data_IF_286498804613
#
_entry.id   IF_286498804613
#
_cell.length_a   1.000
_cell.length_b   1.000
_cell.length_c   1.000
_cell.angle_alpha   90.00
_cell.angle_beta   90.00
_cell.angle_gamma   90.00
#
_symmetry.space_group_name_H-M   'P 1'
#
loop_
_entity.id
_entity.type
_entity.pdbx_description
1 polymer ?
#
# COMPACT_ATOMS: atom_id res chain seq x y z
N UNK A 1 25.60 4.63 -5.79
CA UNK A 1 25.32 6.44 -5.63
C UNK A 1 23.88 6.30 -5.64
N UNK A 2 23.28 6.58 -4.28
CA UNK A 2 21.87 6.68 -4.04
C UNK A 2 21.55 8.47 -4.70
N UNK A 3 20.04 8.59 -4.97
CA UNK A 3 19.24 9.15 -5.21
C UNK A 3 18.66 10.23 -3.86
N UNK A 4 19.15 11.30 -4.09
CA UNK A 4 18.33 12.00 -2.92
C UNK A 4 17.07 12.11 -3.37
N UNK A 5 15.92 12.08 -2.00
CA UNK A 5 14.38 12.40 -2.27
C UNK A 5 14.11 13.60 -1.77
N UNK A 6 12.89 14.32 -2.25
CA UNK A 6 12.55 15.62 -2.50
C UNK A 6 12.45 16.43 -1.09
N UNK A 7 12.62 17.60 -1.32
CA UNK A 7 12.60 19.58 -0.45
C UNK A 7 11.50 19.59 -0.58
N UNK A 8 10.51 19.65 -0.07
CA UNK A 8 8.72 20.60 -0.23
C UNK A 8 8.68 20.66 0.97
N UNK A 9 8.33 22.21 1.55
CA UNK A 9 7.44 23.05 2.44
C UNK A 9 5.79 22.60 2.64
N UNK A 10 5.84 22.72 4.04
CA UNK A 10 4.03 22.87 4.27
C UNK A 10 4.61 23.57 5.04
N UNK A 11 4.54 25.02 4.96
CA UNK A 11 4.34 26.33 5.45
C UNK A 11 2.93 26.73 5.70
N UNK A 12 2.68 27.03 6.84
CA UNK A 12 1.28 27.69 7.38
C UNK A 12 2.14 28.96 7.79
N UNK A 13 2.14 30.15 7.22
CA UNK A 13 2.24 31.65 7.01
C UNK A 13 2.70 32.09 8.86
N UNK A 14 3.65 32.51 9.45
CA UNK A 14 4.34 32.78 10.72
C UNK A 14 5.46 33.29 10.11
N UNK A 15 5.25 34.50 9.66
CA UNK A 15 6.60 35.20 9.67
C UNK A 15 7.49 35.70 11.36
N UNK A 16 8.45 34.89 11.01
CA UNK A 16 9.10 34.83 12.19
C UNK A 16 10.70 34.74 11.36
N UNK A 17 10.99 36.31 11.65
CA UNK A 17 12.31 36.96 11.48
C UNK A 17 13.22 36.43 12.41
N UNK A 18 13.87 35.88 12.52
CA UNK A 18 15.29 35.06 13.05
C UNK A 18 16.03 34.10 12.32
N UNK A 19 17.04 34.15 12.81
CA UNK A 19 17.98 33.02 12.20
C UNK A 19 17.32 31.13 12.07
N UNK A 20 16.90 31.18 10.86
CA UNK A 20 16.26 29.60 10.74
C UNK A 20 17.49 28.99 11.75
N UNK A 21 17.47 28.30 13.01
CA UNK A 21 17.76 27.24 13.74
C UNK A 21 17.87 25.77 12.91
N UNK A 22 18.68 25.25 12.49
CA UNK A 22 18.86 24.30 11.89
C UNK A 22 18.24 23.13 12.66
N UNK A 23 16.96 23.01 12.65
CA UNK A 23 16.00 21.65 12.91
C UNK A 23 16.45 20.16 12.86
N UNK A 24 17.10 19.79 13.77
CA UNK A 24 17.90 18.47 12.92
C UNK A 24 16.83 17.26 14.08
N UNK A 25 16.22 16.39 13.14
CA UNK A 25 15.27 15.41 13.91
C UNK A 25 16.06 13.95 13.77
N UNK A 26 15.97 13.63 15.07
CA UNK A 26 16.60 12.21 15.01
C UNK A 26 15.47 11.46 14.22
N UNK A 27 16.12 11.23 13.16
CA UNK A 27 15.36 9.74 12.50
C UNK A 27 14.89 9.00 13.50
N UNK A 28 13.63 8.32 14.34
CA UNK A 28 13.48 7.61 14.65
C UNK A 28 13.49 6.27 14.09
N UNK A 29 13.93 5.74 12.71
CA UNK A 29 13.99 4.89 11.55
C UNK A 29 12.55 4.87 11.37
N UNK A 30 11.56 6.08 11.14
CA UNK A 30 10.21 6.53 10.27
C UNK A 30 10.05 6.13 8.84
N UNK A 31 9.64 5.43 8.10
CA UNK A 31 10.02 4.91 6.60
C UNK A 31 8.66 4.53 5.99
N UNK A 32 8.24 5.42 5.22
CA UNK A 32 7.64 5.11 3.84
C UNK A 32 7.32 4.26 3.55
N UNK A 33 6.56 3.15 3.00
CA UNK A 33 6.66 2.22 1.42
C UNK A 33 6.64 2.74 0.39
N UNK A 34 7.24 2.51 -0.96
CA UNK A 34 6.21 2.86 -1.88
C UNK A 34 5.28 3.05 -1.88
N UNK A 35 4.44 1.59 -1.37
CA UNK A 35 3.22 1.25 -1.71
C UNK A 35 2.21 2.15 -1.13
N UNK A 36 2.55 2.54 -0.09
CA UNK A 36 2.01 4.02 1.15
C UNK A 36 1.63 5.28 0.17
N UNK A 37 2.55 5.68 -1.01
CA UNK A 37 2.30 6.62 -1.86
C UNK A 37 1.13 5.90 -3.10
N UNK A 38 1.47 5.02 -3.45
CA UNK A 38 0.45 4.78 -3.92
C UNK A 38 -1.07 4.53 -3.33
N UNK A 39 -1.49 3.88 -1.97
CA UNK A 39 -2.53 4.00 -1.14
C UNK A 39 -2.81 5.66 -1.10
N UNK A 40 -2.05 6.35 -0.54
CA UNK A 40 -2.40 7.60 -0.37
C UNK A 40 -2.94 8.55 -1.68
N UNK A 41 -2.49 8.17 -3.06
CA UNK A 41 -2.82 8.71 -4.28
C UNK A 41 -4.11 8.13 -4.98
N UNK A 42 -4.64 7.23 -4.45
CA UNK A 42 -5.99 6.56 -4.67
C UNK A 42 -7.29 6.92 -3.21
N UNK A 43 -6.36 6.98 -2.05
CA UNK A 43 -7.24 7.12 -0.94
C UNK A 43 -8.52 8.37 -0.87
N UNK A 44 -9.53 7.83 -0.41
CA UNK A 44 -10.63 8.94 -0.40
C UNK A 44 -10.32 10.25 0.43
N UNK A 45 -9.21 10.67 1.13
CA UNK A 45 -8.57 11.78 1.48
C UNK A 45 -8.10 12.97 0.40
N UNK A 46 -7.74 12.35 -0.12
CA UNK A 46 -7.16 12.95 -1.41
C UNK A 46 -8.04 13.48 -2.75
N UNK A 47 -9.07 12.04 -2.88
CA UNK A 47 -9.78 11.78 -4.07
C UNK A 47 -11.46 13.10 -3.87
N UNK A 48 -11.98 12.95 -4.72
CA UNK A 48 -13.06 13.81 -4.66
C UNK A 48 -14.19 12.35 -5.27
N UNK A 49 -15.01 11.88 -4.41
CA UNK A 49 -15.94 10.98 -4.41
C UNK A 49 -16.52 10.82 -6.01
N UNK A 50 -16.10 10.08 -6.52
CA UNK A 50 -17.20 9.78 -8.23
C UNK A 50 -18.28 9.45 -8.07
N UNK A 51 -19.15 9.91 -9.20
CA UNK A 51 -20.41 9.14 -9.29
C UNK A 51 -20.61 7.80 -9.69
N UNK A 52 -19.34 7.31 -10.23
CA UNK A 52 -19.32 6.07 -10.76
C UNK A 52 -18.35 4.75 -9.12
N UNK A 53 -18.26 5.78 -8.34
CA UNK A 53 -18.14 4.76 -6.91
C UNK A 53 -19.03 4.35 -6.38
N UNK A 54 -18.99 2.80 -6.35
CA UNK A 54 -20.24 1.91 -6.30
C UNK A 54 -20.01 1.78 -4.80
N UNK A 55 -19.04 2.06 -3.95
CA UNK A 55 -18.65 2.06 -2.66
C UNK A 55 -18.23 0.31 -2.01
N UNK A 56 -17.64 -0.41 -3.16
CA UNK A 56 -18.00 -1.77 -2.95
C UNK A 56 -16.16 -2.29 -3.12
N UNK A 57 -15.60 -2.21 -1.98
CA UNK A 57 -13.71 -2.24 -2.10
C UNK A 57 -13.67 -4.34 -2.55
N UNK A 58 -12.70 -3.97 -3.10
CA UNK A 58 -12.14 -5.15 -4.03
C UNK A 58 -12.06 -6.03 -2.70
N UNK A 59 -12.58 -7.88 -3.82
CA UNK A 59 -12.94 -9.13 -2.66
C UNK A 59 -11.72 -9.82 -2.98
N UNK A 60 -11.49 -11.15 -1.86
CA UNK A 60 -10.48 -11.77 -2.22
C UNK A 60 -11.37 -13.36 -1.76
N UNK A 61 -11.12 -14.28 -2.79
CA UNK A 61 -11.57 -15.59 -2.90
C UNK A 61 -10.95 -16.09 -2.97
N UNK A 62 -10.10 -17.04 -2.20
CA UNK A 62 -9.57 -17.95 -2.02
C UNK A 62 -7.59 -16.80 -2.42
N UNK A 63 -7.40 -17.20 -3.59
CA UNK A 63 -6.27 -16.31 -3.56
C UNK A 63 -5.84 -15.68 -4.78
N UNK A 64 -7.47 -15.19 -5.15
CA UNK A 64 -8.00 -14.17 -6.49
C UNK A 64 -8.39 -12.90 -5.64
N UNK A 65 -7.78 -12.08 -6.25
CA UNK A 65 -8.49 -10.39 -5.75
C UNK A 65 -9.00 -9.91 -6.75
N UNK A 66 -10.63 -9.21 -6.51
CA UNK A 66 -11.23 -9.39 -7.84
C UNK A 66 -11.86 -7.47 -6.97
N UNK A 67 -12.00 -6.52 -8.32
CA UNK A 67 -12.49 -5.45 -8.39
C UNK A 67 -12.88 -4.92 -9.49
N UNK A 68 -14.40 -4.37 -9.50
CA UNK A 68 -15.13 -4.09 -10.81
C UNK A 68 -14.42 -2.41 -11.20
N UNK A 69 -13.90 -1.86 -9.98
CA UNK A 69 -13.07 -0.29 -10.43
C UNK A 69 -11.61 -0.53 -10.59
N UNK A 70 -11.53 -1.83 -10.88
CA UNK A 70 -9.94 -1.96 -11.28
C UNK A 70 -9.01 -1.63 -9.90
N UNK A 71 -7.60 -3.01 -9.68
CA UNK A 71 -6.64 -2.68 -8.54
C UNK A 71 -6.04 -1.74 -9.11
N UNK A 72 -5.49 -0.85 -8.09
CA UNK A 72 -4.33 0.02 -7.89
C UNK A 72 -2.92 -0.01 -7.26
N UNK A 73 -3.73 -1.05 -5.91
CA UNK A 73 -2.20 -1.59 -4.92
C UNK A 73 -2.92 -2.68 -4.55
N UNK A 74 -1.84 -3.71 -4.31
CA UNK A 74 -1.56 -4.98 -3.36
C UNK A 74 -0.71 -4.66 -2.96
N UNK A 75 -0.89 -5.28 -1.45
CA UNK A 75 0.35 -5.39 -0.28
C UNK A 75 -0.03 -6.69 0.55
N UNK A 76 1.23 -6.69 0.72
CA UNK A 76 1.33 -8.04 1.57
C UNK A 76 1.96 -7.69 2.95
N UNK A 77 1.24 -7.63 4.26
CA UNK A 77 2.64 -7.32 5.53
C UNK A 77 2.27 -8.84 6.23
N UNK A 78 3.46 -8.74 7.01
CA UNK A 78 3.54 -9.75 8.35
C UNK A 78 2.80 -9.29 9.14
N UNK A 79 2.34 -10.27 9.80
CA UNK A 79 1.41 -10.01 11.44
C UNK A 79 2.40 -10.55 12.36
N UNK A 80 2.48 -9.99 13.29
CA UNK A 80 1.86 -8.53 13.75
C UNK A 80 2.44 -7.33 13.08
N UNK A 81 3.41 -7.40 13.40
CA UNK A 81 4.64 -5.96 12.75
C UNK A 81 3.77 -5.34 11.92
N UNK A 82 3.32 -5.64 11.11
CA UNK A 82 2.83 -4.73 10.02
C UNK A 82 3.55 -4.40 8.86
N UNK A 83 4.47 -4.92 8.90
CA UNK A 83 5.93 -4.97 7.89
C UNK A 83 5.47 -5.16 6.52
N UNK A 84 5.37 -4.35 5.54
CA UNK A 84 5.22 -4.59 4.09
C UNK A 84 6.54 -5.36 3.68
N UNK A 85 6.04 -6.94 2.47
CA UNK A 85 7.07 -7.65 2.57
C UNK A 85 6.89 -7.76 1.01
N UNK A 86 5.90 -7.23 0.59
CA UNK A 86 5.70 -7.23 -0.82
C UNK A 86 4.08 -6.41 -1.34
N UNK A 87 4.58 -5.82 -2.64
CA UNK A 87 3.61 -5.03 -3.14
C UNK A 87 3.52 -5.27 -4.72
N UNK A 88 1.84 -4.72 -5.87
CA UNK A 88 2.03 -4.76 -6.87
C UNK A 88 1.17 -3.51 -7.16
N UNK A 89 1.62 -2.64 -8.14
CA UNK A 89 1.05 -1.48 -7.86
C UNK A 89 0.77 -1.24 -9.70
N UNK A 90 -0.63 -0.62 -10.09
CA UNK A 90 -1.00 -0.71 -11.27
C UNK A 90 -1.37 0.80 -11.53
N UNK A 91 -0.68 1.34 -12.18
CA UNK A 91 -0.70 2.99 -12.12
C UNK A 91 -1.51 3.24 -14.03
N UNK A 92 -1.20 1.79 -14.98
CA UNK A 92 -2.03 2.43 -15.85
C UNK A 92 -3.62 2.68 -15.96
N UNK A 93 -3.77 3.58 -17.07
CA UNK A 93 -4.96 4.06 -17.04
C UNK A 93 -6.39 3.47 -16.72
N UNK A 94 -6.15 2.12 -17.35
CA UNK A 94 -7.15 0.62 -17.42
C UNK A 94 -6.21 -0.26 -16.46
N UNK A 95 -6.53 -0.28 -15.26
CA UNK A 95 -5.70 -1.29 -14.33
C UNK A 95 -6.92 -2.41 -14.03
N UNK A 96 -5.85 -3.94 -13.70
CA UNK A 96 -6.30 -5.02 -13.99
C UNK A 96 -7.52 -4.73 -12.81
N UNK A 97 -8.96 -5.72 -13.21
CA UNK A 97 -10.18 -6.13 -12.61
C UNK A 97 -9.90 -7.05 -11.26
N UNK A 98 -8.40 -8.01 -11.41
CA UNK A 98 -8.52 -9.49 -11.09
C UNK A 98 -7.00 -9.33 -10.84
N UNK A 99 -6.70 -10.39 -9.90
CA UNK A 99 -5.37 -10.68 -9.75
C UNK A 99 -4.83 -11.73 -9.05
N UNK A 100 -4.66 -12.79 -9.65
CA UNK A 100 -4.14 -14.09 -9.52
C UNK A 100 -3.27 -14.14 -7.92
N UNK A 101 -2.98 -14.17 -6.49
CA UNK A 101 -1.56 -14.09 -5.69
C UNK A 101 -1.42 -15.80 -5.88
N UNK A 102 -0.19 -15.89 -5.77
CA UNK A 102 0.79 -17.22 -5.96
C UNK A 102 1.72 -17.10 -5.24
N UNK A 103 2.36 -18.36 -4.55
CA UNK A 103 3.20 -18.21 -3.73
C UNK A 103 4.63 -18.31 -4.64
N UNK A 104 4.74 -18.32 -5.72
CA UNK A 104 5.87 -18.78 -6.77
C UNK A 104 6.22 -17.13 -6.67
N UNK A 105 5.53 -15.84 -6.65
CA UNK A 105 6.28 -15.11 -6.51
C UNK A 105 6.16 -14.27 -5.65
N UNK A 106 6.26 -14.63 -4.33
CA UNK A 106 6.29 -13.89 -2.79
C UNK A 106 8.08 -14.00 -2.64
N UNK A 107 8.78 -13.87 -3.47
CA UNK A 107 10.07 -13.69 -3.58
C UNK A 107 11.23 -13.12 -2.62
N UNK A 108 10.40 -11.90 -1.66
CA UNK A 108 10.77 -11.52 -0.52
C UNK A 108 10.07 -11.73 0.78
N UNK A 109 9.45 -13.22 1.06
CA UNK A 109 8.77 -13.02 1.96
C UNK A 109 10.55 -13.45 3.16
N UNK A 110 9.74 -13.13 4.08
CA UNK A 110 10.99 -13.54 5.41
C UNK A 110 10.76 -14.73 5.61
N UNK A 111 11.75 -15.39 6.60
CA UNK A 111 11.61 -16.94 6.56
C UNK A 111 10.26 -17.21 7.33
N UNK A 112 9.59 -17.05 6.58
CA UNK A 112 8.34 -18.01 7.53
C UNK A 112 7.92 -19.45 7.07
N UNK A 113 7.27 -19.77 8.14
CA UNK A 113 7.15 -21.12 8.36
C UNK A 113 5.59 -21.25 7.63
N UNK A 114 5.47 -21.35 6.24
CA UNK A 114 4.84 -21.36 5.61
C UNK A 114 3.22 -22.22 6.37
N UNK A 115 3.58 -22.96 6.80
CA UNK A 115 2.78 -24.19 7.20
C UNK A 115 1.59 -23.01 8.42
N UNK A 116 2.01 -21.55 9.25
CA UNK A 116 1.65 -21.38 10.11
C UNK A 116 1.52 -19.73 10.13
N UNK A 117 2.22 -19.56 9.14
CA UNK A 117 2.29 -18.24 8.79
C UNK A 117 0.82 -16.81 8.18
N UNK A 118 0.51 -16.66 9.19
CA UNK A 118 -0.79 -15.48 8.67
C UNK A 118 0.03 -14.35 8.01
N UNK A 119 -0.54 -14.04 7.06
CA UNK A 119 -0.34 -12.31 6.47
C UNK A 119 -1.61 -11.60 6.36
N UNK A 120 -1.24 -10.26 6.40
CA UNK A 120 -2.22 -9.31 6.12
C UNK A 120 -2.41 -8.93 4.21
N UNK A 121 -3.20 -8.94 3.68
CA UNK A 121 -3.60 -8.91 2.06
C UNK A 121 -4.48 -7.69 2.50
N UNK A 122 -3.52 -6.00 2.11
CA UNK A 122 -4.44 -5.26 1.31
C UNK A 122 -4.61 -4.87 -0.39
N UNK A 123 -5.73 -4.85 -0.38
CA UNK A 123 -5.52 -4.02 -1.54
C UNK A 123 -6.75 -2.86 -2.41
N UNK A 124 -6.69 -2.34 -3.20
CA UNK A 124 -6.82 -0.57 -3.19
C UNK A 124 -7.58 -0.79 -4.71
N UNK A 125 -8.65 0.07 -4.91
CA UNK A 125 -9.22 0.37 -6.69
C UNK A 125 -9.20 1.77 -7.09
N UNK A 126 -9.28 2.16 -7.66
CA UNK A 126 -9.26 3.38 -8.41
C UNK A 126 -10.35 4.34 -7.75
N UNK A 127 -11.06 3.82 -6.86
CA UNK A 127 -11.75 4.89 -5.99
C UNK A 127 -11.82 4.72 -4.75
N UNK A 128 -10.71 4.28 -4.12
CA UNK A 128 -9.97 4.40 -2.72
C UNK A 128 -10.28 3.45 -1.89
N UNK A 129 -11.40 2.64 -2.37
CA UNK A 129 -11.68 1.32 -1.62
C UNK A 129 -10.87 0.35 -1.31
N UNK A 130 -11.07 0.08 -0.10
CA UNK A 130 -9.73 -0.57 0.85
C UNK A 130 -10.45 -2.09 1.29
N UNK A 131 -9.85 -3.00 0.74
CA UNK A 131 -9.71 -4.62 1.07
C UNK A 131 -8.57 -4.41 1.96
N UNK A 132 -9.06 -4.75 3.29
CA UNK A 132 -7.62 -5.24 4.65
C UNK A 132 -8.47 -7.20 5.05
N UNK A 133 -7.69 -8.07 4.56
CA UNK A 133 -7.77 -9.56 5.21
C UNK A 133 -6.80 -10.16 5.46
N UNK A 134 -6.64 -10.99 6.44
CA UNK A 134 -5.78 -12.18 6.91
C UNK A 134 -6.03 -13.67 6.09
N UNK A 135 -4.75 -13.65 5.79
CA UNK A 135 -4.57 -14.65 5.06
C UNK A 135 -3.40 -16.12 5.41
N UNK A 136 -3.77 -17.15 5.23
CA UNK A 136 -2.66 -18.13 5.95
C UNK A 136 -1.61 -18.31 4.38
N UNK A 137 -0.51 -18.21 4.62
CA UNK A 137 0.31 -18.80 3.53
C UNK A 137 -0.04 -19.48 2.47
N UNK A 138 0.00 -20.72 3.71
CA UNK A 138 -0.26 -21.79 3.36
C UNK A 138 -1.52 -22.04 2.35
N UNK A 139 -2.71 -21.29 2.42
CA UNK A 139 -3.74 -20.86 1.61
C UNK A 139 -3.98 -20.39 0.00
N UNK A 140 -2.33 -19.89 -0.43
CA UNK A 140 -2.17 -19.08 -1.71
C UNK A 140 -2.14 -20.56 -2.68
N UNK A 141 -2.05 -20.18 -3.70
CA UNK A 141 -2.14 -21.05 -4.96
C UNK A 141 -0.57 -21.32 -5.18
N UNK A 142 -0.02 -22.32 -5.37
CA UNK A 142 1.04 -22.42 -5.79
C UNK A 142 1.92 -21.66 -6.81
#
# INVERSE_FOLDING_TARGET
>A
MASKPSTLPSSGEAELDGPTSCVTFADGGAHWYRSSAVLLRFHKWFNKPSSEDTGKPPVLLGSCIKCDAGLRLIELRVEPEGQVFCHWEFLQSDPPRMFLLQKSRLKNAPNFDAATQVITVLAEDSFGNILKKKLKIADIED
#
